data_IF_953178045643
#
_entry.id   IF_953178045643
#
_cell.length_a   1.000
_cell.length_b   1.000
_cell.length_c   1.000
_cell.angle_alpha   90.00
_cell.angle_beta   90.00
_cell.angle_gamma   90.00
#
_symmetry.space_group_name_H-M   'P 1'
#
loop_
_entity.id
_entity.type
_entity.pdbx_description
1 polymer ?
#
# COMPACT_ATOMS: atom_id res chain seq x y z
N UNK A 1 10.19 10.98 -0.32
CA UNK A 1 11.28 10.99 0.00
C UNK A 1 11.75 12.49 0.12
N UNK A 2 11.86 12.85 0.85
CA UNK A 2 13.05 13.80 1.51
C UNK A 2 14.29 13.51 1.54
N UNK A 3 15.62 13.57 1.16
CA UNK A 3 16.63 13.56 1.82
C UNK A 3 17.35 15.31 1.75
N UNK A 4 17.96 15.29 2.73
CA UNK A 4 18.70 16.66 2.37
C UNK A 4 20.18 16.33 2.31
N UNK A 5 21.07 17.22 1.21
CA UNK A 5 22.31 17.64 0.78
C UNK A 5 22.13 19.46 0.62
N UNK A 6 23.40 20.12 1.26
CA UNK A 6 24.12 21.03 1.68
C UNK A 6 24.40 21.72 0.01
N UNK A 7 24.27 22.63 -0.46
CA UNK A 7 24.53 23.74 -1.57
C UNK A 7 25.68 23.26 -2.40
N UNK A 8 26.08 24.25 -3.93
CA UNK A 8 25.76 25.58 -3.91
C UNK A 8 25.27 26.18 -5.09
N UNK A 9 24.49 27.56 -4.69
CA UNK A 9 23.92 28.99 -5.54
C UNK A 9 23.24 28.10 -7.06
N UNK A 10 22.26 28.08 -6.81
CA UNK A 10 21.47 28.42 -8.65
C UNK A 10 19.90 28.46 -8.25
N UNK A 11 19.08 29.54 -8.38
CA UNK A 11 17.82 28.82 -8.14
C UNK A 11 16.93 28.93 -9.45
N UNK A 12 16.04 28.11 -9.31
CA UNK A 12 15.41 27.74 -10.81
C UNK A 12 13.80 26.75 -10.47
N UNK A 13 13.10 27.80 -10.99
CA UNK A 13 11.55 27.01 -10.45
C UNK A 13 11.05 26.23 -11.85
N UNK A 14 10.44 25.19 -11.31
CA UNK A 14 9.34 24.02 -12.11
C UNK A 14 8.25 23.77 -11.97
N UNK A 15 7.22 24.44 -13.04
CA UNK A 15 5.77 23.79 -12.46
C UNK A 15 5.89 22.23 -12.92
N UNK A 16 4.86 21.93 -12.11
CA UNK A 16 4.45 20.27 -12.07
C UNK A 16 3.01 20.31 -12.06
N UNK A 17 2.33 19.30 -12.60
CA UNK A 17 0.96 18.90 -12.74
C UNK A 17 0.72 17.50 -11.89
N UNK A 18 -0.16 17.72 -11.15
CA UNK A 18 -0.84 15.81 -10.71
C UNK A 18 -1.52 15.27 -11.28
N UNK A 19 -1.83 14.53 -10.48
CA UNK A 19 -3.07 13.92 -11.29
C UNK A 19 -4.28 14.16 -11.82
N UNK A 20 -4.73 15.27 -10.86
CA UNK A 20 -5.27 15.90 -10.89
C UNK A 20 -5.99 17.62 -12.56
N UNK A 21 -4.61 17.17 -12.94
CA UNK A 21 -4.05 18.52 -13.62
C UNK A 21 -3.79 20.39 -12.92
N UNK A 22 -3.55 20.11 -11.79
CA UNK A 22 -3.07 21.11 -10.95
C UNK A 22 -1.93 21.80 -11.21
N UNK A 23 -1.46 23.06 -11.71
CA UNK A 23 -0.28 22.96 -11.57
C UNK A 23 0.10 23.69 -10.06
N UNK A 24 1.72 22.92 -9.44
CA UNK A 24 1.99 23.61 -8.36
C UNK A 24 3.68 23.83 -8.53
N UNK A 25 3.79 24.97 -8.04
CA UNK A 25 5.17 24.94 -8.54
C UNK A 25 6.63 24.89 -7.10
N UNK A 26 7.21 23.60 -7.43
CA UNK A 26 7.95 23.19 -6.48
C UNK A 26 9.59 23.68 -7.08
N UNK A 27 10.07 24.71 -5.96
CA UNK A 27 11.78 25.19 -6.12
C UNK A 27 12.63 24.00 -5.95
N UNK A 28 13.78 23.19 -6.79
CA UNK A 28 14.71 22.45 -6.67
C UNK A 28 15.89 22.96 -7.21
N UNK A 29 17.05 23.29 -5.97
CA UNK A 29 18.57 23.20 -6.54
C UNK A 29 18.48 21.80 -7.41
N UNK A 30 19.50 22.39 -8.32
CA UNK A 30 19.97 21.86 -9.82
C UNK A 30 20.66 20.34 -9.49
N UNK A 31 19.97 18.97 -10.58
CA UNK A 31 20.42 18.34 -10.86
C UNK A 31 19.95 18.22 -12.01
N UNK A 32 20.97 17.68 -12.95
CA UNK A 32 20.67 16.67 -14.41
C UNK A 32 19.41 16.14 -14.66
N UNK A 33 18.42 16.49 -15.06
CA UNK A 33 17.07 15.93 -15.09
C UNK A 33 17.28 14.09 -15.58
N UNK A 34 16.93 13.62 -14.28
CA UNK A 34 16.16 12.03 -14.72
C UNK A 34 15.05 12.13 -15.21
N UNK A 35 14.86 12.43 -16.53
CA UNK A 35 13.46 12.46 -16.78
C UNK A 35 13.27 10.53 -16.71
N UNK A 36 12.56 10.16 -15.82
CA UNK A 36 11.97 9.10 -16.44
C UNK A 36 11.04 9.27 -17.37
N UNK A 37 11.36 9.06 -18.32
CA UNK A 37 10.61 9.32 -19.61
C UNK A 37 9.80 8.25 -20.10
N UNK A 38 8.13 8.88 -19.52
CA UNK A 38 7.21 8.03 -19.89
C UNK A 38 7.32 7.15 -20.66
N UNK A 39 7.83 6.89 -21.79
CA UNK A 39 7.89 6.26 -23.06
C UNK A 39 8.73 4.93 -23.11
N UNK A 40 9.41 4.71 -21.56
CA UNK A 40 10.54 3.56 -21.67
C UNK A 40 9.84 2.56 -21.21
N UNK A 41 8.78 1.87 -20.60
CA UNK A 41 8.18 0.49 -20.28
C UNK A 41 7.95 -0.33 -22.12
N UNK A 42 7.25 0.47 -23.38
CA UNK A 42 7.54 -0.03 -24.15
C UNK A 42 8.71 -1.13 -24.39
N UNK A 43 8.19 -2.23 -24.43
CA UNK A 43 9.21 -3.42 -24.37
C UNK A 43 10.39 -3.18 -23.73
N UNK A 44 10.20 -3.67 -22.31
CA UNK A 44 11.91 -4.07 -21.65
C UNK A 44 12.31 -4.78 -22.23
N UNK A 45 13.46 -4.80 -22.72
CA UNK A 45 13.90 -5.92 -24.59
C UNK A 45 14.00 -7.05 -23.27
N UNK A 46 13.24 -7.96 -24.08
CA UNK A 46 13.24 -9.57 -23.30
C UNK A 46 12.53 -10.32 -22.09
N UNK A 47 12.10 -9.17 -21.16
CA UNK A 47 11.61 -9.21 -19.97
C UNK A 47 9.88 -9.76 -20.38
N UNK A 48 9.65 -10.83 -19.20
CA UNK A 48 8.12 -11.16 -19.08
C UNK A 48 7.36 -9.91 -18.29
N UNK A 49 6.23 -9.81 -18.33
CA UNK A 49 6.05 -8.20 -17.59
C UNK A 49 4.91 -9.02 -16.68
N UNK A 50 4.86 -8.82 -15.33
CA UNK A 50 3.27 -9.44 -14.16
C UNK A 50 3.36 -8.16 -13.78
N UNK A 51 1.88 -7.97 -13.03
CA UNK A 51 1.11 -7.24 -12.62
C UNK A 51 0.24 -7.69 -11.63
N UNK A 52 0.34 -7.62 -10.18
CA UNK A 52 -0.26 -8.64 -9.04
C UNK A 52 -0.62 -7.63 -8.04
N UNK A 53 -1.92 -7.31 -7.76
CA UNK A 53 -2.31 -6.26 -6.54
C UNK A 53 -3.14 -5.17 -7.28
N UNK A 54 -2.57 -3.77 -6.81
CA UNK A 54 -3.18 -2.56 -6.77
C UNK A 54 -2.36 -1.69 -7.70
N UNK A 55 -3.01 -1.40 -8.78
CA UNK A 55 -2.51 -0.57 -9.59
C UNK A 55 -2.29 0.97 -9.29
N UNK A 56 -1.11 1.42 -8.70
CA UNK A 56 -0.66 2.82 -7.76
C UNK A 56 -0.24 3.49 -9.66
N UNK A 57 0.27 3.29 -10.16
CA UNK A 57 0.23 3.72 -12.04
C UNK A 57 -0.75 4.12 -12.42
N UNK A 58 -0.13 4.62 -13.69
CA UNK A 58 -0.89 5.41 -15.09
C UNK A 58 -1.08 4.02 -15.97
N UNK A 59 0.04 2.49 -15.70
CA UNK A 59 0.09 1.70 -16.79
C UNK A 59 -1.25 1.56 -16.55
N UNK A 60 -1.59 0.98 -17.78
CA UNK A 60 -2.58 -0.20 -18.11
C UNK A 60 -2.30 -1.52 -18.39
N UNK A 61 -3.77 -2.88 -18.84
CA UNK A 61 -3.40 -4.04 -19.32
C UNK A 61 -2.29 -4.54 -20.29
N UNK A 62 -2.82 -3.64 -21.23
CA UNK A 62 -1.94 -3.78 -22.48
C UNK A 62 -0.15 -3.65 -22.44
N UNK A 63 0.40 -2.69 -21.16
CA UNK A 63 1.34 -2.98 -20.85
C UNK A 63 2.42 -4.22 -20.13
N UNK A 64 1.73 -5.38 -19.58
CA UNK A 64 1.90 -6.61 -19.01
C UNK A 64 1.19 -7.87 -19.63
N UNK A 65 2.18 -8.88 -19.83
CA UNK A 65 1.76 -10.26 -20.12
C UNK A 65 0.71 -10.52 -19.19
N UNK A 66 0.99 -10.36 -17.86
CA UNK A 66 -0.31 -10.53 -16.96
C UNK A 66 -0.39 -9.58 -15.82
N UNK A 67 -1.77 -9.67 -15.82
CA UNK A 67 -2.68 -8.63 -14.96
C UNK A 67 -3.86 -8.69 -14.19
N UNK A 68 -3.63 -8.98 -12.72
CA UNK A 68 -4.03 -9.41 -11.57
C UNK A 68 -4.33 -8.57 -10.76
N UNK A 69 -5.44 -7.42 -10.72
CA UNK A 69 -5.97 -6.63 -10.22
C UNK A 69 -6.78 -6.94 -8.44
N UNK A 70 -6.07 -6.42 -7.75
CA UNK A 70 -6.48 -5.96 -6.66
C UNK A 70 -6.76 -4.60 -6.09
N UNK A 71 -8.11 -4.13 -5.33
CA UNK A 71 -8.11 -3.00 -4.67
C UNK A 71 -8.57 -3.12 -3.37
N UNK A 72 -9.09 -2.26 -2.79
CA UNK A 72 -9.16 -2.66 -1.36
C UNK A 72 -10.10 -3.53 -0.85
N UNK A 73 -11.35 -3.66 -1.15
CA UNK A 73 -12.34 -4.78 -1.06
C UNK A 73 -12.69 -5.85 -2.23
N UNK A 74 -12.06 -5.73 -3.18
CA UNK A 74 -12.28 -6.81 -4.13
C UNK A 74 -10.88 -7.25 -4.86
N UNK A 75 -11.26 -8.64 -5.38
CA UNK A 75 -10.13 -9.26 -6.25
C UNK A 75 -10.51 -10.26 -6.86
N UNK A 76 -9.44 -10.77 -8.08
CA UNK A 76 -10.54 -12.11 -8.91
C UNK A 76 -10.52 -13.42 -8.07
N UNK A 77 -11.87 -14.12 -8.21
CA UNK A 77 -12.20 -14.96 -7.39
C UNK A 77 -11.49 -16.22 -7.66
N UNK A 78 -11.07 -17.15 -6.97
CA UNK A 78 -10.14 -18.41 -6.89
C UNK A 78 -11.01 -19.21 -7.23
N UNK A 79 -10.62 -20.04 -8.23
CA UNK A 79 -11.40 -20.95 -8.52
C UNK A 79 -12.04 -22.04 -8.08
N UNK A 80 -13.19 -22.69 -7.70
CA UNK A 80 -14.07 -23.18 -6.44
C UNK A 80 -14.09 -22.48 -5.06
N UNK A 81 -13.50 -21.04 -5.27
CA UNK A 81 -14.35 -20.72 -3.81
C UNK A 81 -15.00 -19.06 -4.30
N UNK A 82 -15.46 -19.24 -5.42
CA UNK A 82 -16.05 -18.08 -5.54
C UNK A 82 -17.05 -17.54 -4.31
N UNK A 83 -18.23 -17.93 -3.69
CA UNK A 83 -18.90 -17.80 -3.20
C UNK A 83 -18.24 -17.02 -1.92
N UNK A 84 -16.66 -17.68 -1.57
CA UNK A 84 -16.43 -17.40 -0.04
C UNK A 84 -15.51 -15.93 -0.99
N UNK A 85 -14.82 -15.73 -1.42
CA UNK A 85 -14.36 -14.57 -1.87
C UNK A 85 -15.30 -13.54 -2.37
N UNK A 86 -16.77 -14.28 -2.95
CA UNK A 86 -17.74 -13.00 -2.58
C UNK A 86 -18.28 -12.70 -1.49
N UNK A 87 -18.21 -13.42 -0.44
CA UNK A 87 -18.37 -13.27 0.90
C UNK A 87 -17.29 -12.51 1.56
N UNK A 88 -16.29 -12.13 1.47
CA UNK A 88 -15.13 -11.85 2.17
C UNK A 88 -14.94 -10.21 1.69
N UNK A 89 -15.17 -10.09 0.30
CA UNK A 89 -15.32 -8.92 -0.70
C UNK A 89 -16.54 -8.30 0.09
N UNK A 90 -17.79 -8.61 0.12
CA UNK A 90 -18.88 -8.50 0.79
C UNK A 90 -18.79 -7.60 2.38
N UNK A 91 -18.04 -8.57 3.03
CA UNK A 91 -17.65 -8.36 4.15
C UNK A 91 -16.77 -7.00 4.51
N UNK A 92 -15.79 -6.87 3.60
CA UNK A 92 -14.58 -5.89 3.19
C UNK A 92 -15.01 -4.36 2.73
N UNK A 93 -16.62 -4.43 2.06
CA UNK A 93 -17.19 -3.33 1.98
C UNK A 93 -17.71 -2.70 3.27
N UNK A 94 -18.93 -3.98 3.64
CA UNK A 94 -19.46 -3.23 4.83
C UNK A 94 -18.64 -3.08 5.96
N UNK A 95 -17.23 -2.92 6.38
CA UNK A 95 -16.27 -2.34 6.97
C UNK A 95 -16.59 -0.86 7.04
N UNK A 96 -16.50 -0.24 5.74
CA UNK A 96 -16.58 1.14 5.38
C UNK A 96 -15.62 1.40 5.28
N UNK A 97 -14.19 0.66 5.22
CA UNK A 97 -12.66 1.39 5.54
C UNK A 97 -12.51 1.60 6.30
N UNK A 98 -12.80 0.72 7.82
CA UNK A 98 -12.57 1.16 9.53
C UNK A 98 -12.28 0.19 9.62
N UNK A 99 -11.90 -0.30 11.14
CA UNK A 99 -11.08 -1.04 11.81
C UNK A 99 -12.27 -2.65 12.34
N UNK A 100 -11.96 -3.83 12.10
CA UNK A 100 -12.64 -4.26 12.29
C UNK A 100 -12.74 -4.76 14.00
N UNK A 101 -13.91 -5.04 14.59
CA UNK A 101 -14.19 -5.19 16.09
C UNK A 101 -13.99 -6.27 16.95
N UNK A 102 -13.15 -7.60 15.83
CA UNK A 102 -12.71 -8.79 16.19
C UNK A 102 -11.78 -9.27 15.25
N UNK A 103 -11.40 -10.35 15.25
CA UNK A 103 -10.54 -11.08 14.18
C UNK A 103 -10.95 -10.85 13.04
N UNK A 104 -10.56 -11.27 11.71
CA UNK A 104 -11.41 -11.70 10.25
C UNK A 104 -12.02 -12.93 10.49
N UNK A 105 -13.30 -13.20 10.51
CA UNK A 105 -14.08 -14.22 10.03
C UNK A 105 -14.33 -14.95 8.93
N UNK A 106 -12.76 -14.96 8.22
CA UNK A 106 -12.45 -15.80 6.89
C UNK A 106 -11.60 -16.54 7.31
N UNK A 107 -11.20 -17.32 6.30
CA UNK A 107 -10.03 -18.22 6.50
C UNK A 107 -8.25 -17.22 6.01
N UNK A 108 -7.15 -17.72 6.43
CA UNK A 108 -6.30 -16.81 5.38
C UNK A 108 -6.35 -16.45 4.49
N UNK A 109 -6.22 -17.59 3.60
CA UNK A 109 -6.06 -17.65 1.69
C UNK A 109 -7.16 -16.86 1.79
N UNK A 110 -8.08 -16.05 2.02
CA UNK A 110 -8.90 -15.46 1.53
C UNK A 110 -8.35 -13.81 1.38
N UNK A 111 -7.46 -13.63 2.33
CA UNK A 111 -6.59 -12.28 2.52
C UNK A 111 -6.22 -12.31 1.23
N UNK A 112 -6.21 -10.59 0.84
CA UNK A 112 -5.27 -10.22 -0.57
C UNK A 112 -4.09 -10.47 -0.59
N UNK A 113 -2.99 -10.28 0.56
CA UNK A 113 -2.00 -10.43 0.54
C UNK A 113 -1.40 -11.82 0.29
N UNK A 114 -2.35 -12.66 0.61
CA UNK A 114 -1.81 -14.21 0.56
C UNK A 114 -2.32 -14.40 -0.68
N UNK A 115 -3.40 -14.21 -1.09
CA UNK A 115 -3.94 -14.05 -2.71
C UNK A 115 -2.85 -13.67 -3.61
N UNK A 116 -2.21 -12.05 -3.75
CA UNK A 116 -1.61 -11.64 -4.47
C UNK A 116 0.06 -12.16 -4.46
N UNK A 117 0.06 -12.89 -3.38
CA UNK A 117 1.60 -13.58 -3.76
C UNK A 117 1.34 -14.96 -4.13
N UNK A 118 0.30 -15.76 -3.91
CA UNK A 118 0.13 -17.11 -4.79
C UNK A 118 -0.60 -16.66 -6.35
N UNK A 119 -0.68 -16.04 -6.63
CA UNK A 119 -1.08 -15.43 -8.07
C UNK A 119 0.23 -15.24 -8.62
N UNK A 120 1.12 -14.39 -8.41
CA UNK A 120 2.28 -13.81 -8.60
C UNK A 120 3.61 -15.40 -8.14
N UNK A 121 3.20 -16.48 -7.36
CA UNK A 121 4.12 -18.05 -7.60
C UNK A 121 3.08 -18.80 -8.63
N UNK A 122 2.35 -18.50 -8.77
CA UNK A 122 1.47 -19.67 -9.75
C UNK A 122 1.83 -19.17 -11.35
N UNK A 123 2.52 -17.88 -11.36
CA UNK A 123 2.67 -17.37 -12.80
C UNK A 123 4.19 -17.58 -12.72
N UNK A 124 5.11 -17.73 -12.15
CA UNK A 124 6.72 -18.02 -11.47
C UNK A 124 6.48 -19.23 -12.38
N UNK A 125 5.58 -20.23 -11.56
CA UNK A 125 5.79 -21.60 -11.41
C UNK A 125 5.67 -21.73 -13.59
N UNK A 126 4.65 -21.45 -14.21
CA UNK A 126 4.39 -21.20 -15.33
C UNK A 126 5.81 -20.72 -16.46
N UNK A 127 7.01 -20.25 -16.45
CA UNK A 127 8.04 -19.29 -16.44
C UNK A 127 9.40 -20.56 -16.30
N UNK A 128 9.92 -20.34 -17.64
CA UNK A 128 11.65 -21.52 -17.34
C UNK A 128 12.20 -20.43 -16.50
N UNK A 129 13.12 -20.91 -15.52
CA UNK A 129 13.77 -20.42 -14.18
C UNK A 129 14.87 -18.93 -14.69
N UNK A 130 15.00 -19.67 -16.03
CA UNK A 130 16.19 -18.19 -16.29
C UNK A 130 15.21 -17.05 -17.35
N UNK A 131 14.10 -17.79 -17.70
CA UNK A 131 13.14 -16.27 -18.25
C UNK A 131 13.30 -14.98 -17.29
N UNK A 132 13.96 -13.59 -17.53
CA UNK A 132 13.94 -12.37 -17.03
C UNK A 132 12.14 -11.76 -16.91
N UNK A 133 12.28 -11.58 -15.42
CA UNK A 133 11.03 -10.86 -15.07
C UNK A 133 10.86 -9.53 -14.58
N UNK A 134 10.01 -8.83 -15.02
CA UNK A 134 9.36 -7.62 -14.24
C UNK A 134 8.34 -8.22 -13.69
N UNK A 135 8.10 -7.70 -12.19
CA UNK A 135 6.83 -8.29 -11.67
C UNK A 135 6.37 -6.61 -10.54
N UNK A 136 5.40 -6.37 -10.76
CA UNK A 136 4.99 -5.24 -9.82
C UNK A 136 3.82 -6.24 -8.82
N UNK A 137 4.61 -6.87 -7.60
CA UNK A 137 3.37 -7.10 -6.25
C UNK A 137 3.42 -6.05 -5.57
N UNK A 138 1.92 -5.55 -5.28
CA UNK A 138 1.78 -4.56 -5.07
C UNK A 138 0.52 -4.36 -4.08
N UNK A 139 0.78 -4.41 -2.72
CA UNK A 139 -0.47 -5.06 -2.12
C UNK A 139 -1.19 -3.09 -1.56
N UNK A 140 -3.12 -4.04 -1.70
CA UNK A 140 -3.39 -2.69 -0.56
C UNK A 140 -3.52 -2.00 0.33
N UNK A 141 -2.95 -3.59 1.02
CA UNK A 141 -2.89 -3.71 2.48
C UNK A 141 -1.69 -2.45 3.16
N UNK A 142 -0.91 -2.02 4.18
CA UNK A 142 -2.30 -1.80 5.11
C UNK A 142 -2.94 -0.60 4.82
N UNK A 143 -3.14 -0.51 4.04
CA UNK A 143 -4.78 0.33 3.42
C UNK A 143 -5.96 -0.01 4.40
N UNK A 144 -6.82 0.70 4.37
CA UNK A 144 -8.23 0.34 5.42
C UNK A 144 -9.05 -0.14 4.19
N UNK A 145 -9.55 -1.38 4.60
CA UNK A 145 -10.36 -1.49 5.98
C UNK A 145 -9.54 -1.95 7.18
N UNK A 146 -9.20 -2.20 7.76
CA UNK A 146 -8.10 -1.81 8.90
C UNK A 146 -8.25 -3.59 9.64
N UNK A 147 -8.29 -4.73 9.21
CA UNK A 147 -8.46 -6.15 9.67
C UNK A 147 -7.49 -7.04 9.02
N UNK A 148 -7.42 -7.92 9.99
CA UNK A 148 -6.43 -9.08 10.06
C UNK A 148 -6.91 -10.54 11.04
N UNK A 149 -7.12 -11.74 10.31
CA UNK A 149 -7.28 -12.77 10.80
C UNK A 149 -6.52 -13.26 11.92
N UNK A 150 -6.85 -14.16 12.36
CA UNK A 150 -5.92 -15.10 13.67
C UNK A 150 -4.90 -15.75 12.94
N UNK A 151 -3.53 -15.92 13.17
CA UNK A 151 -3.05 -15.35 14.86
C UNK A 151 -2.56 -13.66 14.86
N UNK A 152 -2.85 -13.29 13.43
CA UNK A 152 -2.32 -11.84 13.37
C UNK A 152 -2.87 -11.07 14.19
N UNK A 153 -4.11 -11.00 14.88
CA UNK A 153 -4.89 -10.18 15.02
C UNK A 153 -4.34 -10.23 16.86
N UNK A 154 -4.11 -11.35 17.41
CA UNK A 154 -3.19 -11.42 18.61
C UNK A 154 -1.97 -11.38 18.72
N UNK A 155 -1.18 -11.32 17.62
CA UNK A 155 0.11 -10.89 17.89
C UNK A 155 0.38 -9.65 18.61
N UNK A 156 -0.29 -8.60 17.88
CA UNK A 156 -0.16 -7.28 18.70
C UNK A 156 -1.33 -6.55 19.71
N UNK A 157 -1.39 -6.96 21.03
CA UNK A 157 -2.72 -6.99 21.96
C UNK A 157 -2.65 -5.23 21.90
N UNK A 158 -3.65 -4.73 22.01
CA UNK A 158 -3.57 -3.21 21.80
C UNK A 158 -3.07 -2.09 23.11
N UNK A 159 -3.54 -3.18 24.26
CA UNK A 159 -2.35 -2.45 25.58
C UNK A 159 -0.15 -2.47 25.32
N UNK A 160 -0.13 -3.69 24.18
CA UNK A 160 0.98 -3.85 23.89
C UNK A 160 1.44 -2.54 22.19
N UNK A 161 1.03 -2.46 21.58
CA UNK A 161 1.42 -0.89 20.43
C UNK A 161 1.75 -0.10 21.00
N UNK A 162 3.00 0.68 20.37
CA UNK A 162 3.31 1.65 20.89
C UNK A 162 2.37 2.60 20.91
N UNK A 163 2.05 3.98 21.61
CA UNK A 163 0.99 4.61 21.45
C UNK A 163 1.19 6.09 20.59
N UNK A 164 0.39 6.75 20.03
CA UNK A 164 0.82 7.90 19.03
C UNK A 164 1.52 8.54 19.98
N UNK A 165 2.72 9.17 18.94
CA UNK A 165 4.12 9.76 19.51
C UNK A 165 3.63 11.24 19.78
N UNK A 166 2.94 11.48 18.86
CA UNK A 166 2.10 13.30 19.31
C UNK A 166 0.46 12.99 18.99
N UNK A 167 0.28 13.66 20.23
CA UNK A 167 -1.42 14.42 20.52
C UNK A 167 -1.84 15.42 19.36
N UNK A 168 -3.12 14.92 19.55
CA UNK A 168 -3.94 15.72 18.65
C UNK A 168 -4.23 17.68 18.92
N UNK A 169 -3.32 17.87 20.78
CA UNK A 169 -2.98 19.22 20.57
C UNK A 169 -2.55 20.35 19.51
N UNK A 170 -1.25 19.06 18.97
CA UNK A 170 -0.32 19.84 18.01
C UNK A 170 -1.48 19.91 16.38
N UNK A 171 -2.35 19.48 16.06
CA UNK A 171 -3.08 20.16 14.94
C UNK A 171 -3.77 21.63 15.43
N UNK A 172 -3.54 21.94 16.76
CA UNK A 172 -4.11 23.60 17.04
C UNK A 172 -3.51 24.64 16.33
N UNK A 173 -2.12 24.43 16.10
CA UNK A 173 -1.21 25.24 15.29
C UNK A 173 -1.63 25.03 14.16
N UNK A 174 -2.24 24.42 13.52
CA UNK A 174 -1.87 24.02 11.70
C UNK A 174 -3.00 24.76 11.36
N UNK A 175 -3.02 24.89 9.63
CA UNK A 175 -3.81 25.11 8.83
C UNK A 175 -5.84 24.85 8.82
N UNK A 176 -6.53 25.75 8.43
CA UNK A 176 -7.90 25.05 8.41
C UNK A 176 -8.00 23.82 7.87
N UNK A 177 -7.11 23.49 6.37
CA UNK A 177 -7.43 21.98 6.02
C UNK A 177 -6.71 20.74 6.54
N UNK A 178 -5.83 20.87 7.65
CA UNK A 178 -5.71 19.51 8.65
C UNK A 178 -6.78 19.45 9.99
N UNK A 179 -7.13 20.91 10.21
CA UNK A 179 -8.32 21.15 11.48
C UNK A 179 -9.43 20.08 10.47
N UNK A 180 -9.95 20.62 9.74
CA UNK A 180 -11.17 20.54 8.86
C UNK A 180 -10.94 18.87 8.63
N UNK A 181 -9.96 18.19 8.29
CA UNK A 181 -9.70 16.78 7.96
C UNK A 181 -9.90 15.67 9.47
N UNK A 182 -9.18 16.42 10.50
CA UNK A 182 -9.60 16.06 11.54
C UNK A 182 -10.69 15.59 12.24
N UNK A 183 -11.42 16.89 12.46
CA UNK A 183 -12.91 17.37 12.04
C UNK A 183 -13.76 16.19 11.51
N UNK A 184 -13.62 16.17 10.62
CA UNK A 184 -14.72 15.68 9.44
C UNK A 184 -14.39 13.68 9.91
N UNK A 185 -13.31 13.55 9.91
CA UNK A 185 -12.95 12.00 10.40
C UNK A 185 -13.78 11.64 11.57
N UNK A 186 -13.68 12.41 12.67
CA UNK A 186 -14.77 11.95 13.72
C UNK A 186 -16.34 12.48 13.88
N UNK A 187 -16.75 13.26 12.75
CA UNK A 187 -17.95 13.47 12.42
C UNK A 187 -18.31 12.14 12.20
N UNK A 188 -17.86 11.57 11.33
CA UNK A 188 -18.38 9.90 10.78
C UNK A 188 -17.73 9.31 11.60
N UNK A 189 -16.65 9.09 12.26
CA UNK A 189 -16.35 7.78 13.22
C UNK A 189 -15.62 8.84 14.82
N UNK A 190 -17.14 9.16 15.57
CA UNK A 190 -16.75 9.78 16.93
C UNK A 190 -15.88 9.23 18.27
N UNK A 191 -16.17 7.97 17.81
CA UNK A 191 -15.03 6.97 18.96
C UNK A 191 -13.71 6.66 18.35
N UNK A 192 -13.16 7.09 17.40
CA UNK A 192 -11.82 7.02 16.71
C UNK A 192 -11.25 7.00 17.63
N UNK A 193 -10.65 8.43 18.89
CA UNK A 193 -9.65 8.48 19.60
C UNK A 193 -9.89 7.15 20.82
N UNK A 194 -11.03 6.91 20.94
CA UNK A 194 -10.81 5.74 21.88
C UNK A 194 -9.98 4.40 21.49
N UNK A 195 -10.62 4.37 20.23
CA UNK A 195 -10.11 3.21 18.92
C UNK A 195 -8.83 3.40 18.59
N UNK A 196 -7.75 4.12 18.79
CA UNK A 196 -6.72 4.68 18.47
C UNK A 196 -5.43 3.57 18.38
N UNK A 197 -5.59 3.04 19.68
CA UNK A 197 -4.41 1.66 20.21
C UNK A 197 -4.98 0.20 19.26
N UNK A 198 -6.75 0.13 19.33
CA UNK A 198 -7.16 -1.26 18.07
C UNK A 198 -6.79 -0.77 16.90
N UNK A 199 -6.75 0.38 16.36
CA UNK A 199 -6.52 0.81 14.96
C UNK A 199 -4.59 0.46 14.75
N UNK A 200 -3.86 0.60 15.94
CA UNK A 200 -2.42 0.68 15.56
C UNK A 200 -2.44 -0.90 15.72
N UNK A 201 -2.97 -1.68 16.60
CA UNK A 201 -2.87 -3.06 17.13
C UNK A 201 -3.65 -3.98 15.20
N UNK A 202 -4.35 -3.57 15.00
CA UNK A 202 -4.46 -3.99 13.47
C UNK A 202 -3.79 -3.87 12.51
N UNK A 203 -3.07 -2.79 12.36
CA UNK A 203 -2.16 -2.15 11.44
C UNK A 203 -0.78 -3.35 11.66
N UNK A 204 -0.74 -3.17 12.78
CA UNK A 204 0.42 -3.96 12.93
C UNK A 204 0.50 -5.31 12.82
N UNK A 205 -1.14 -6.07 12.72
CA UNK A 205 -0.99 -7.61 12.57
C UNK A 205 -0.87 -7.52 11.04
N UNK A 206 -2.06 -6.39 10.12
CA UNK A 206 -1.93 -6.43 8.75
C UNK A 206 -0.13 -6.35 7.90
N UNK A 207 0.86 -5.70 8.90
CA UNK A 207 1.86 -5.65 8.32
C UNK A 207 2.75 -7.07 8.71
N UNK A 208 2.76 -7.58 9.81
CA UNK A 208 3.07 -8.87 10.06
C UNK A 208 2.67 -9.99 9.03
N UNK A 209 1.06 -9.86 8.46
CA UNK A 209 0.71 -10.93 7.56
C UNK A 209 1.57 -10.02 6.55
N UNK A 210 1.81 -8.84 6.01
CA UNK A 210 2.51 -8.71 4.74
C UNK A 210 3.88 -9.31 4.41
N UNK A 211 4.33 -8.46 5.42
CA UNK A 211 5.66 -9.65 6.14
C UNK A 211 6.21 -11.21 5.95
N UNK A 212 5.12 -12.14 5.98
CA UNK A 212 4.84 -13.43 6.35
C UNK A 212 4.52 -13.22 4.11
N UNK A 213 4.26 -13.15 3.72
CA UNK A 213 3.74 -12.99 2.41
C UNK A 213 5.14 -12.56 1.40
N UNK A 214 5.74 -11.36 1.99
CA UNK A 214 7.06 -11.01 1.38
C UNK A 214 7.92 -12.24 1.42
N UNK A 215 7.79 -12.86 2.77
CA UNK A 215 9.09 -14.34 3.34
C UNK A 215 8.24 -15.24 2.01
N UNK A 216 7.28 -15.29 2.01
CA UNK A 216 6.79 -16.29 1.12
C UNK A 216 7.53 -16.39 -0.27
N UNK A 217 7.32 -15.31 -0.75
CA UNK A 217 8.05 -14.62 -2.15
C UNK A 217 9.29 -15.02 -2.47
N UNK A 218 9.90 -14.72 -1.02
CA UNK A 218 11.76 -14.67 -1.50
C UNK A 218 11.82 -15.97 -1.24
N UNK A 219 11.64 -17.06 -0.18
CA UNK A 219 11.72 -18.42 -0.25
C UNK A 219 11.89 -19.18 -1.28
N UNK A 220 10.09 -18.76 -2.38
CA UNK A 220 10.27 -19.53 -3.36
C UNK A 220 11.34 -18.90 -4.06
N UNK A 221 11.30 -17.77 -4.83
CA UNK A 221 12.89 -17.10 -5.21
C UNK A 221 14.28 -17.87 -5.10
N UNK A 222 14.46 -18.06 -3.98
CA UNK A 222 15.89 -19.11 -3.23
C UNK A 222 15.45 -20.79 -3.81
N UNK A 223 14.63 -20.89 -3.44
CA UNK A 223 14.20 -22.38 -3.73
C UNK A 223 14.29 -22.99 -5.53
N UNK A 224 13.52 -21.44 -6.16
CA UNK A 224 13.61 -21.57 -7.34
C UNK A 224 14.87 -21.32 -8.53
N UNK A 225 15.48 -20.91 -7.68
CA UNK A 225 17.28 -20.59 -7.84
C UNK A 225 17.43 -18.93 -9.09
N UNK A 226 16.15 -18.41 -8.41
CA UNK A 226 15.74 -17.06 -9.01
C UNK A 226 16.45 -15.53 -8.31
N UNK A 227 16.18 -15.99 -6.96
CA UNK A 227 17.19 -15.25 -5.79
C UNK A 227 18.02 -14.56 -6.30
N UNK A 228 19.04 -14.99 -6.29
CA UNK A 228 20.46 -14.45 -6.85
C UNK A 228 20.50 -13.34 -7.92
N UNK A 229 19.59 -13.35 -8.84
CA UNK A 229 19.94 -13.05 -9.97
C UNK A 229 18.40 -11.89 -10.42
N UNK A 230 18.14 -11.66 -9.07
CA UNK A 230 17.12 -10.39 -8.62
C UNK A 230 17.17 -9.31 -7.87
N UNK A 231 16.56 -8.33 -8.48
CA UNK A 231 16.70 -7.08 -8.14
C UNK A 231 15.28 -6.99 -7.01
N UNK A 232 15.54 -6.93 -5.95
CA UNK A 232 14.03 -5.92 -5.53
C UNK A 232 14.30 -4.59 -4.82
N UNK A 233 13.22 -4.31 -5.23
CA UNK A 233 13.11 -2.77 -5.11
C UNK A 233 11.60 -2.87 -4.04
N UNK A 234 11.59 -2.26 -2.98
CA UNK A 234 10.56 -2.63 -2.20
C UNK A 234 10.56 -0.96 -1.32
N UNK A 235 9.46 -0.60 -1.62
CA UNK A 235 8.89 0.52 -1.54
C UNK A 235 7.52 0.90 -0.86
N UNK A 236 7.51 2.41 -0.63
CA UNK A 236 5.68 2.37 -0.37
C UNK A 236 5.58 3.73 -0.95
N UNK A 237 4.10 3.21 -1.54
CA UNK A 237 3.40 5.17 -1.95
C UNK A 237 3.34 5.90 -1.08
N UNK A 238 3.05 6.02 0.33
CA UNK A 238 2.73 7.10 1.30
C UNK A 238 3.01 6.49 2.52
N UNK A 239 3.20 7.48 3.53
CA UNK A 239 3.04 6.91 4.98
C UNK A 239 1.79 6.90 5.64
N UNK A 240 1.14 6.14 7.13
CA UNK A 240 0.32 6.26 7.33
C UNK A 240 0.50 7.15 8.99
N UNK A 241 -0.77 8.27 9.00
CA UNK A 241 -0.58 8.73 10.26
C UNK A 241 -0.68 7.71 11.86
N UNK A 242 -1.23 6.89 11.46
CA UNK A 242 -1.86 5.73 12.24
C UNK A 242 -2.00 6.80 13.91
N UNK A 243 -2.71 7.44 13.96
CA UNK A 243 -3.36 7.88 15.04
C UNK A 243 -2.25 9.21 15.67
N UNK A 244 -0.94 9.76 14.93
CA UNK A 244 -0.29 10.54 15.18
C UNK A 244 -0.99 11.93 14.74
N UNK A 245 -0.72 13.36 15.23
CA UNK A 245 -1.63 13.88 15.69
C UNK A 245 -3.29 14.19 15.38
N UNK A 246 -3.28 12.69 15.81
CA UNK A 246 -5.11 12.78 16.01
C UNK A 246 -5.26 12.61 14.86
N UNK A 247 -4.52 12.02 13.25
CA UNK A 247 -4.63 11.72 12.19
C UNK A 247 -4.97 10.42 11.98
N UNK A 248 -5.65 10.11 10.96
CA UNK A 248 -5.81 8.64 9.91
C UNK A 248 -5.69 8.84 8.40
N UNK A 249 -5.29 7.86 8.24
CA UNK A 249 -4.86 7.86 6.50
C UNK A 249 -3.84 9.28 5.99
N UNK A 250 -3.50 9.51 4.72
CA UNK A 250 -2.63 10.41 4.62
C UNK A 250 -2.97 11.67 3.58
N UNK A 251 -2.21 12.48 3.74
CA UNK A 251 -2.53 13.70 2.76
C UNK A 251 -3.66 14.37 3.40
N UNK A 252 -3.67 15.79 2.72
CA UNK A 252 -5.08 16.94 3.19
C UNK A 252 -6.33 16.64 2.09
N UNK A 253 -7.56 16.11 2.63
CA UNK A 253 -8.47 15.91 1.47
C UNK A 253 -8.66 16.96 0.37
N UNK A 254 -8.66 18.45 1.38
CA UNK A 254 -8.87 19.49 0.93
C UNK A 254 -7.86 20.07 -0.20
N UNK A 255 -7.86 20.78 -1.11
CA UNK A 255 -6.17 21.52 -1.46
C UNK A 255 -6.00 22.44 -1.13
N UNK A 256 -4.52 22.65 -1.26
CA UNK A 256 -3.53 23.48 -0.21
C UNK A 256 -4.31 25.29 -0.80
#
# INVERSE_FOLDING_TARGET
MATSTVSPSGAGSVSTRNAYGRQGSTTFLGGRRARIQRSRWEGVAGYTLGLFGKNHSHLTANKFDTWRLYDHTAGPPRPGHESEDAAFDRWMINLGHWVSSGPTPFPLDCQYPVRIVSDALAWLEQLPADRPVFMLVSFPEPHSPYQVPEPYYGLFPPDKVPPPRVGKDALRRRNFQWIHQYETIRHFHPQLDAQVLEYRSRYCGMLRLLDDQIRRLVEYLERSRRFENTLFLFVSDHGEFCGDYGLYRKGLALPE
#
